data_IF_449022992306
#
_entry.id   IF_449022992306
#
_cell.length_a   1.000
_cell.length_b   1.000
_cell.length_c   1.000
_cell.angle_alpha   90.00
_cell.angle_beta   90.00
_cell.angle_gamma   90.00
#
_symmetry.space_group_name_H-M   'P 1'
#
loop_
_entity.id
_entity.type
_entity.pdbx_description
1 polymer ?
#
# COMPACT_ATOMS: atom_id res chain seq x y z
N UNK A 1 23.32 -32.20 28.79
CA UNK A 1 21.91 -32.82 27.74
C UNK A 1 21.01 -33.44 28.78
N UNK A 2 20.00 -32.73 29.23
CA UNK A 2 19.06 -33.15 29.60
C UNK A 2 17.73 -32.37 29.43
N UNK A 3 17.28 -32.61 28.41
CA UNK A 3 16.18 -31.96 28.01
C UNK A 3 14.76 -31.81 28.85
N UNK A 4 14.65 -30.30 29.27
CA UNK A 4 13.49 -30.24 29.90
C UNK A 4 12.17 -29.66 29.36
N UNK A 5 11.15 -30.90 29.10
CA UNK A 5 9.80 -30.60 28.49
C UNK A 5 9.66 -29.69 28.73
N UNK A 6 8.32 -28.39 27.64
CA UNK A 6 7.66 -27.13 28.49
C UNK A 6 6.23 -28.34 28.66
N UNK A 7 5.65 -27.87 30.22
CA UNK A 7 4.39 -28.70 30.36
C UNK A 7 3.70 -27.70 30.07
N UNK A 8 2.20 -28.64 29.27
CA UNK A 8 1.23 -28.22 28.69
C UNK A 8 0.32 -27.71 29.81
N UNK A 9 -0.09 -26.49 29.54
CA UNK A 9 -1.48 -26.03 29.75
C UNK A 9 -2.49 -26.84 29.59
N UNK A 10 -3.13 -27.79 30.71
CA UNK A 10 -4.35 -28.51 30.52
C UNK A 10 -5.72 -27.40 30.93
N UNK A 11 -6.18 -27.94 29.80
CA UNK A 11 -7.97 -28.03 29.58
C UNK A 11 -8.64 -27.51 30.89
N UNK A 12 -9.19 -26.28 30.18
CA UNK A 12 -10.68 -26.14 31.37
C UNK A 12 -11.66 -26.49 31.14
N UNK A 13 -12.83 -26.86 32.08
CA UNK A 13 -14.11 -27.19 31.32
C UNK A 13 -15.35 -26.83 31.56
N UNK A 14 -15.64 -26.74 30.74
CA UNK A 14 -17.14 -26.25 30.01
C UNK A 14 -18.64 -26.58 30.72
N UNK A 15 -18.87 -25.49 31.57
CA UNK A 15 -19.85 -24.91 32.34
C UNK A 15 -20.49 -24.17 32.88
N UNK A 16 -21.34 -23.14 32.42
CA UNK A 16 -23.00 -23.53 31.91
C UNK A 16 -23.66 -21.85 31.99
N UNK A 17 -24.20 -21.85 30.74
CA UNK A 17 -25.16 -20.59 30.62
C UNK A 17 -26.20 -20.92 31.66
N UNK A 18 -26.02 -19.37 32.27
CA UNK A 18 -27.69 -19.24 33.26
C UNK A 18 -28.42 -17.94 32.28
N UNK A 19 -29.37 -16.99 31.97
CA UNK A 19 -29.52 -15.89 31.62
C UNK A 19 -29.85 -14.88 32.68
N UNK A 20 -29.81 -13.73 32.41
CA UNK A 20 -30.55 -12.37 32.91
C UNK A 20 -30.89 -11.49 31.96
N UNK A 21 -32.25 -11.86 31.84
CA UNK A 21 -33.01 -10.45 31.29
C UNK A 21 -32.68 -9.04 31.15
N UNK A 22 -33.26 -8.28 30.13
CA UNK A 22 -32.97 -6.94 29.47
C UNK A 22 -33.62 -6.17 30.97
N UNK A 23 -33.09 -5.09 30.88
CA UNK A 23 -33.06 -3.98 31.15
C UNK A 23 -33.25 -2.20 30.14
N UNK A 24 -34.06 -1.99 29.44
CA UNK A 24 -33.84 -0.60 29.02
C UNK A 24 -33.71 0.56 29.84
N UNK A 25 -32.77 1.02 29.47
CA UNK A 25 -33.23 2.77 29.52
C UNK A 25 -32.57 3.69 28.94
N UNK A 26 -33.12 4.51 28.35
CA UNK A 26 -32.83 5.64 27.49
C UNK A 26 -31.55 6.37 28.48
N UNK A 27 -30.72 7.78 27.78
CA UNK A 27 -30.81 8.30 28.23
C UNK A 27 -30.12 9.07 26.60
N UNK A 28 -30.16 9.74 26.24
CA UNK A 28 -30.66 11.07 24.86
C UNK A 28 -29.09 12.22 25.67
N UNK A 29 -28.14 12.91 24.84
CA UNK A 29 -27.51 14.18 25.15
C UNK A 29 -26.42 13.97 24.12
N UNK A 30 -26.57 14.47 22.92
CA UNK A 30 -26.36 15.90 22.41
C UNK A 30 -25.81 16.99 23.36
N UNK A 31 -24.55 17.22 22.48
CA UNK A 31 -23.39 17.79 22.85
C UNK A 31 -22.72 18.46 21.55
N UNK A 32 -22.96 19.23 20.34
CA UNK A 32 -21.89 19.74 19.66
C UNK A 32 -21.05 21.02 20.32
N UNK A 33 -20.17 21.15 19.89
CA UNK A 33 -19.30 22.14 19.97
C UNK A 33 -17.89 22.31 18.95
N UNK A 34 -18.12 22.66 17.66
CA UNK A 34 -17.05 23.51 17.44
C UNK A 34 -15.80 24.19 17.42
N UNK A 35 -14.65 22.85 16.30
CA UNK A 35 -13.30 23.71 16.33
C UNK A 35 -13.37 23.76 15.17
N UNK A 36 -12.72 25.51 15.36
CA UNK A 36 -12.60 26.42 14.12
C UNK A 36 -11.27 25.95 12.90
N UNK A 37 -12.18 25.90 11.45
CA UNK A 37 -11.04 25.87 10.83
C UNK A 37 -10.15 27.36 10.57
N UNK A 38 -9.08 27.42 10.94
CA UNK A 38 -8.04 28.63 11.07
C UNK A 38 -7.93 28.66 9.26
N UNK A 39 -8.29 29.50 8.19
CA UNK A 39 -8.15 29.61 6.86
C UNK A 39 -6.78 31.07 7.27
N UNK A 40 -5.59 30.67 6.23
CA UNK A 40 -4.80 31.57 5.69
C UNK A 40 -4.73 32.11 4.57
N UNK A 41 -5.42 33.08 4.43
CA UNK A 41 -5.02 33.71 2.82
C UNK A 41 -3.92 34.82 3.13
N UNK A 42 -3.23 34.20 2.14
CA UNK A 42 -1.81 35.14 2.12
C UNK A 42 -2.08 35.94 0.57
N UNK A 43 -2.53 37.19 0.84
CA UNK A 43 -3.02 37.77 -0.70
C UNK A 43 -1.55 38.89 -1.20
N UNK A 44 -1.57 39.28 -2.42
CA UNK A 44 -0.80 41.05 -2.59
C UNK A 44 0.91 40.69 -2.11
N UNK A 45 1.33 40.91 -3.70
CA UNK A 45 1.83 41.91 -4.88
C UNK A 45 2.53 41.69 -6.17
N UNK A 46 2.70 41.39 -7.21
CA UNK A 46 2.29 42.20 -8.30
C UNK A 46 3.12 41.93 -8.85
N UNK A 47 2.72 42.91 -10.12
CA UNK A 47 4.00 43.16 -11.27
C UNK A 47 4.41 42.12 -12.38
N UNK A 48 3.50 42.29 -13.29
CA UNK A 48 3.95 42.12 -14.76
C UNK A 48 4.81 43.10 -15.05
N UNK A 49 5.43 42.43 -16.19
CA UNK A 49 5.83 43.63 -17.54
C UNK A 49 6.02 43.03 -18.59
N UNK A 50 4.63 43.62 -20.11
CA UNK A 50 5.06 43.08 -21.19
C UNK A 50 6.19 43.46 -22.44
N UNK A 51 5.88 44.03 -23.26
CA UNK A 51 6.68 43.51 -24.17
C UNK A 51 7.67 44.51 -24.89
N UNK A 52 8.62 44.11 -25.40
CA UNK A 52 9.65 44.74 -25.90
C UNK A 52 9.59 44.20 -27.59
N UNK A 53 9.20 44.83 -28.32
CA UNK A 53 9.45 44.77 -29.88
C UNK A 53 10.99 45.29 -30.58
N UNK A 54 11.11 44.08 -31.33
CA UNK A 54 12.40 44.72 -32.35
C UNK A 54 12.36 44.54 -32.96
N UNK A 55 12.27 44.92 -34.19
CA UNK A 55 12.00 45.09 -35.88
C UNK A 55 13.39 44.84 -36.58
N UNK A 56 12.92 44.71 -37.72
CA UNK A 56 14.02 44.62 -39.09
C UNK A 56 15.10 44.12 -38.85
N UNK A 57 15.38 42.74 -39.88
CA UNK A 57 15.81 43.21 -41.65
C UNK A 57 15.70 42.37 -42.37
N UNK A 58 15.12 43.11 -43.72
CA UNK A 58 15.40 42.10 -44.75
C UNK A 58 16.46 42.17 -45.51
N UNK A 59 16.82 41.05 -46.08
CA UNK A 59 17.86 40.97 -47.47
C UNK A 59 17.64 40.13 -48.75
N UNK A 60 17.08 41.12 -48.83
CA UNK A 60 16.93 40.46 -50.80
C UNK A 60 18.11 40.22 -51.51
N UNK A 61 18.70 39.27 -52.25
CA UNK A 61 18.89 39.12 -53.65
C UNK A 61 18.91 38.14 -54.43
N UNK A 62 18.34 38.46 -55.51
CA UNK A 62 18.34 37.50 -56.86
C UNK A 62 20.13 37.04 -57.35
N UNK A 63 20.30 35.94 -57.96
CA UNK A 63 20.59 35.75 -58.77
C UNK A 63 20.84 34.48 -59.44
N UNK A 64 20.63 34.37 -60.88
CA UNK A 64 20.55 32.91 -61.59
C UNK A 64 21.31 31.79 -61.68
N UNK A 65 20.91 30.65 -62.49
CA UNK A 65 22.07 29.75 -62.92
C UNK A 65 21.47 28.80 -62.76
N UNK A 66 20.60 28.31 -63.73
CA UNK A 66 20.50 26.73 -64.22
C UNK A 66 21.37 26.64 -66.00
N UNK A 67 21.85 25.42 -65.18
CA UNK A 67 22.21 25.03 -66.96
C UNK A 67 21.52 23.49 -66.58
N UNK A 68 20.61 23.15 -67.74
CA UNK A 68 20.45 21.62 -68.35
C UNK A 68 21.36 20.63 -68.44
N UNK A 69 21.29 19.20 -68.29
CA UNK A 69 21.51 18.24 -69.00
C UNK A 69 20.85 17.38 -68.60
N UNK A 70 20.63 16.53 -69.39
CA UNK A 70 20.30 14.94 -69.96
C UNK A 70 20.29 13.86 -68.43
N UNK A 71 18.84 13.00 -68.99
CA UNK A 71 18.81 11.14 -69.27
C UNK A 71 18.90 10.23 -67.78
N UNK A 72 18.51 10.00 -67.42
CA UNK A 72 18.31 8.46 -67.20
C UNK A 72 16.73 7.75 -66.86
N UNK A 73 15.95 7.13 -67.13
CA UNK A 73 16.19 6.13 -67.35
C UNK A 73 15.07 5.10 -66.06
N UNK A 74 13.65 4.53 -66.40
CA UNK A 74 12.67 3.97 -65.67
C UNK A 74 13.79 2.74 -65.00
N UNK A 75 13.75 2.72 -63.73
CA UNK A 75 14.08 1.44 -62.87
C UNK A 75 12.87 1.05 -62.68
N UNK A 76 12.43 -0.22 -63.06
CA UNK A 76 11.71 -1.14 -62.33
C UNK A 76 12.52 -2.06 -61.93
N UNK A 77 12.88 -1.95 -60.79
CA UNK A 77 13.37 -3.17 -59.67
C UNK A 77 12.19 -3.73 -59.05
N UNK A 78 12.05 -5.29 -59.76
CA UNK A 78 11.30 -6.32 -59.10
C UNK A 78 12.70 -7.07 -58.05
N UNK A 79 12.56 -7.36 -57.32
CA UNK A 79 13.78 -8.23 -56.69
C UNK A 79 12.97 -9.17 -55.15
N UNK A 80 12.26 -9.97 -55.73
CA UNK A 80 11.22 -10.92 -54.85
C UNK A 80 13.18 -11.54 -54.33
N UNK A 81 13.31 -11.52 -52.84
CA UNK A 81 13.97 -12.88 -52.27
C UNK A 81 13.39 -12.41 -50.86
N UNK A 82 13.33 -13.98 -50.20
CA UNK A 82 12.57 -14.17 -49.35
C UNK A 82 13.27 -14.11 -47.61
N UNK A 83 12.79 -15.25 -46.97
CA UNK A 83 12.42 -14.65 -45.07
C UNK A 83 13.88 -14.70 -44.31
N UNK A 84 14.28 -13.48 -44.23
CA UNK A 84 15.58 -12.87 -43.04
C UNK A 84 15.16 -12.93 -41.81
N UNK A 85 15.24 -13.18 -40.53
CA UNK A 85 15.30 -13.31 -39.55
C UNK A 85 15.41 -11.72 -39.24
N UNK A 86 14.11 -10.63 -38.79
CA UNK A 86 14.37 -9.56 -37.81
C UNK A 86 14.67 -9.97 -36.43
N UNK A 87 15.81 -10.17 -35.92
CA UNK A 87 16.63 -9.83 -35.00
C UNK A 87 16.40 -8.76 -34.47
N UNK A 88 14.77 -8.24 -34.19
CA UNK A 88 14.78 -6.75 -32.99
C UNK A 88 15.79 -6.51 -31.92
N UNK A 89 16.66 -6.06 -31.94
CA UNK A 89 17.67 -5.83 -30.71
C UNK A 89 16.26 -5.20 -29.76
N UNK A 90 15.52 -5.75 -28.73
CA UNK A 90 15.01 -5.76 -28.18
C UNK A 90 15.98 -4.81 -27.04
N UNK A 91 15.53 -3.48 -27.01
CA UNK A 91 16.07 -2.64 -26.09
C UNK A 91 15.25 -3.13 -24.63
N UNK A 92 16.61 -3.73 -23.93
CA UNK A 92 15.95 -4.21 -22.65
C UNK A 92 15.49 -3.07 -21.53
N UNK A 93 15.44 -2.10 -21.85
CA UNK A 93 15.06 -0.67 -21.17
C UNK A 93 13.30 -0.71 -20.71
N UNK A 94 12.95 -0.63 -22.08
CA UNK A 94 11.55 -0.71 -22.36
C UNK A 94 10.63 -1.98 -22.09
N UNK A 95 9.62 -1.94 -21.07
CA UNK A 95 8.99 -3.40 -20.69
C UNK A 95 8.39 -3.85 -21.86
N UNK A 96 7.48 -5.04 -22.29
CA UNK A 96 7.36 -5.80 -23.40
C UNK A 96 5.96 -5.27 -23.87
N UNK A 97 4.89 -4.64 -22.58
CA UNK A 97 3.69 -3.66 -23.42
C UNK A 97 4.03 -2.21 -23.71
N UNK A 98 4.94 -1.79 -23.41
CA UNK A 98 5.11 -0.49 -23.69
C UNK A 98 5.87 -0.29 -25.13
N UNK A 99 6.99 -1.56 -25.85
CA UNK A 99 7.17 -1.82 -26.82
C UNK A 99 6.22 -2.22 -27.30
N UNK A 100 4.93 -2.71 -27.34
CA UNK A 100 4.14 -3.84 -28.22
C UNK A 100 3.01 -2.03 -28.54
N UNK A 101 2.68 -0.99 -27.28
CA UNK A 101 2.10 0.23 -27.62
C UNK A 101 3.17 0.96 -28.99
N UNK A 102 4.34 0.87 -28.82
CA UNK A 102 4.84 2.05 -29.54
C UNK A 102 5.15 1.35 -31.58
N UNK A 103 5.00 0.02 -30.90
CA UNK A 103 5.19 -0.65 -32.65
C UNK A 103 3.41 -0.25 -33.11
N UNK A 104 2.35 -0.71 -32.44
CA UNK A 104 0.92 -0.65 -32.54
C UNK A 104 1.07 0.91 -33.19
N UNK A 105 1.34 1.88 -32.62
CA UNK A 105 1.20 3.51 -32.59
C UNK A 105 2.13 3.83 -34.16
N UNK A 106 3.69 3.10 -34.12
CA UNK A 106 3.81 3.54 -35.32
C UNK A 106 3.69 2.62 -36.95
N UNK A 107 3.26 1.46 -36.60
CA UNK A 107 2.39 0.91 -37.69
C UNK A 107 1.42 1.68 -38.19
N UNK A 108 -0.06 2.09 -37.30
CA UNK A 108 -0.84 2.84 -36.87
C UNK A 108 -0.46 4.43 -37.83
N UNK A 109 0.88 5.17 -37.78
CA UNK A 109 0.79 6.39 -38.10
C UNK A 109 1.42 5.97 -39.82
N UNK A 110 2.23 5.10 -40.13
CA UNK A 110 2.46 4.52 -41.37
C UNK A 110 1.36 4.27 -42.25
N UNK A 111 0.43 3.47 -41.80
CA UNK A 111 -0.69 3.21 -42.29
C UNK A 111 -1.74 4.85 -42.79
N UNK A 112 -1.38 5.78 -41.90
CA UNK A 112 -2.45 6.59 -42.14
C UNK A 112 -1.35 7.67 -43.13
N UNK A 113 -0.36 7.98 -43.13
CA UNK A 113 0.67 8.43 -44.15
C UNK A 113 0.66 7.54 -45.51
N UNK A 114 0.55 6.05 -45.37
CA UNK A 114 0.36 5.47 -46.61
C UNK A 114 -0.56 6.02 -47.75
N UNK A 115 -1.94 6.22 -46.98
CA UNK A 115 -3.25 7.15 -47.60
C UNK A 115 -2.70 8.02 -47.83
N UNK A 116 -2.31 8.83 -47.39
CA UNK A 116 -1.53 10.42 -48.00
C UNK A 116 -0.74 10.05 -49.12
N UNK A 117 -0.61 9.10 -50.00
CA UNK A 117 0.31 8.89 -51.14
C UNK A 117 0.44 10.16 -52.30
N UNK A 118 0.77 10.25 -52.37
CA UNK A 118 1.00 11.67 -53.78
C UNK A 118 -0.04 10.96 -55.22
N UNK A 119 -0.36 9.58 -55.54
CA UNK A 119 -1.26 9.27 -56.10
C UNK A 119 -2.52 10.11 -55.72
N UNK A 120 -3.22 9.72 -54.58
CA UNK A 120 -3.98 10.02 -53.88
C UNK A 120 -3.89 11.64 -54.24
N UNK A 121 -3.27 12.76 -53.94
CA UNK A 121 -3.16 13.89 -54.46
C UNK A 121 -2.83 14.31 -55.43
N UNK A 122 -2.26 13.67 -56.82
CA UNK A 122 -2.73 13.62 -57.74
C UNK A 122 -3.73 14.01 -58.63
N UNK A 123 -4.63 12.48 -58.01
CA UNK A 123 -6.25 12.29 -58.48
C UNK A 123 -7.14 13.48 -58.01
N UNK A 124 -6.69 14.25 -57.03
CA UNK A 124 -7.91 14.77 -56.46
C UNK A 124 -7.45 16.65 -56.41
N UNK A 125 -6.82 17.09 -57.07
CA UNK A 125 -5.80 18.04 -57.04
C UNK A 125 -5.68 18.29 -59.26
N UNK A 126 -6.32 17.95 -59.58
CA UNK A 126 -5.99 17.64 -60.57
C UNK A 126 -5.20 18.76 -61.92
N UNK A 127 -6.10 20.23 -61.04
CA UNK A 127 -5.44 21.05 -61.82
C UNK A 127 -4.18 21.72 -61.64
N UNK A 128 -3.45 21.33 -59.95
CA UNK A 128 -2.36 21.82 -59.67
C UNK A 128 -1.21 20.74 -60.46
N UNK A 129 -1.73 19.70 -60.26
CA UNK A 129 -0.79 18.63 -61.08
C UNK A 129 -0.28 18.97 -62.73
N UNK A 130 -1.35 19.26 -63.06
CA UNK A 130 -1.47 19.41 -64.55
C UNK A 130 -0.45 21.03 -64.88
N UNK A 131 -0.48 21.99 -64.18
CA UNK A 131 0.49 22.91 -64.38
C UNK A 131 1.60 23.29 -63.19
N UNK A 132 1.89 22.30 -62.20
CA UNK A 132 2.98 22.20 -62.13
C UNK A 132 3.28 20.89 -60.99
N UNK A 133 3.56 19.50 -61.93
CA UNK A 133 3.52 18.76 -61.11
C UNK A 133 4.90 18.46 -59.77
N UNK A 134 6.33 19.13 -59.93
CA UNK A 134 7.22 18.82 -59.19
C UNK A 134 6.49 19.74 -57.57
N UNK A 135 6.28 20.74 -58.12
CA UNK A 135 5.58 22.04 -57.16
C UNK A 135 4.60 20.87 -56.33
N UNK A 136 3.92 20.44 -56.73
CA UNK A 136 3.02 19.48 -55.85
C UNK A 136 3.32 18.07 -55.11
N UNK A 137 4.18 17.89 -55.71
CA UNK A 137 5.30 16.65 -55.55
C UNK A 137 6.21 17.41 -54.22
N UNK A 138 6.61 18.39 -54.24
CA UNK A 138 7.42 18.82 -53.22
C UNK A 138 6.25 19.18 -51.97
N UNK A 139 5.39 19.78 -52.15
CA UNK A 139 4.38 20.31 -51.16
C UNK A 139 3.90 19.16 -50.40
N UNK A 140 3.16 18.31 -51.27
CA UNK A 140 3.31 16.43 -50.55
C UNK A 140 4.09 15.86 -49.50
N UNK A 141 5.04 16.09 -49.92
CA UNK A 141 6.37 16.05 -49.44
C UNK A 141 6.13 16.54 -48.12
N UNK A 142 6.82 17.90 -48.16
CA UNK A 142 6.48 17.97 -46.56
C UNK A 142 5.07 18.55 -46.20
N UNK A 143 4.10 18.14 -46.16
CA UNK A 143 2.83 18.03 -45.88
C UNK A 143 2.80 16.59 -45.15
N UNK A 144 3.11 15.59 -45.26
CA UNK A 144 3.51 14.49 -45.38
C UNK A 144 4.75 14.23 -44.13
N UNK A 145 5.92 14.63 -44.59
CA UNK A 145 7.03 14.90 -43.42
C UNK A 145 6.16 15.59 -42.65
N UNK A 146 5.78 16.60 -42.64
CA UNK A 146 5.35 17.44 -41.16
C UNK A 146 4.78 16.84 -40.30
N UNK A 147 3.35 16.24 -40.98
CA UNK A 147 2.23 15.46 -40.44
C UNK A 147 2.90 14.33 -39.61
N UNK A 148 3.77 13.32 -40.10
CA UNK A 148 4.55 12.44 -39.48
C UNK A 148 5.31 12.83 -38.22
N UNK A 149 6.19 14.15 -38.52
CA UNK A 149 7.31 14.52 -37.36
C UNK A 149 6.20 14.86 -36.45
N UNK A 150 5.09 15.76 -36.38
CA UNK A 150 3.98 16.55 -35.76
C UNK A 150 3.57 15.43 -34.75
N UNK A 151 2.63 14.31 -35.44
CA UNK A 151 2.20 12.77 -34.57
C UNK A 151 3.28 12.50 -33.85
N UNK A 152 4.32 12.48 -34.53
CA UNK A 152 5.65 11.39 -33.64
C UNK A 152 5.88 12.43 -32.13
N UNK A 153 5.85 13.64 -32.41
CA UNK A 153 6.34 14.54 -31.77
C UNK A 153 5.15 14.66 -30.23
N UNK A 154 3.92 14.29 -30.82
CA UNK A 154 2.72 14.33 -29.94
C UNK A 154 2.65 13.64 -29.17
N UNK A 155 2.85 12.35 -30.00
CA UNK A 155 2.70 11.16 -29.22
C UNK A 155 4.33 10.90 -28.04
N UNK A 156 5.22 11.07 -28.07
CA UNK A 156 6.38 11.43 -27.23
C UNK A 156 6.05 12.53 -26.41
N UNK A 157 5.53 13.17 -26.39
CA UNK A 157 4.88 14.52 -25.12
C UNK A 157 3.70 14.06 -24.27
N UNK A 158 2.90 13.14 -25.36
CA UNK A 158 1.83 12.41 -24.17
C UNK A 158 2.09 11.19 -23.73
N UNK A 159 3.37 10.60 -24.10
CA UNK A 159 3.82 9.56 -23.46
C UNK A 159 5.12 9.78 -22.23
N UNK A 160 5.26 11.50 -22.14
CA UNK A 160 6.39 11.99 -21.11
C UNK A 160 5.39 12.48 -20.30
N UNK A 161 4.51 12.88 -20.71
CA UNK A 161 3.74 13.77 -19.85
C UNK A 161 2.81 13.41 -18.62
N UNK A 162 1.81 11.89 -19.57
CA UNK A 162 1.73 11.09 -18.37
C UNK A 162 2.07 10.08 -17.86
N UNK A 163 3.32 9.92 -18.42
CA UNK A 163 4.71 9.03 -17.16
C UNK A 163 3.76 7.28 -17.69
N UNK A 164 3.69 7.23 -18.75
CA UNK A 164 3.19 5.63 -19.09
C UNK A 164 4.09 4.84 -19.29
N UNK A 165 5.54 5.01 -19.38
CA UNK A 165 6.43 3.85 -19.70
C UNK A 165 6.22 3.71 -18.00
N UNK A 166 6.19 4.41 -17.08
CA UNK A 166 6.28 4.16 -15.50
C UNK A 166 4.82 2.99 -14.92
N UNK A 167 3.90 3.65 -15.58
CA UNK A 167 2.73 2.93 -15.90
C UNK A 167 2.58 1.16 -16.36
N UNK A 168 3.42 1.25 -17.36
CA UNK A 168 3.44 -0.09 -17.77
C UNK A 168 4.51 -0.65 -16.82
N UNK A 169 5.46 -0.19 -16.31
CA UNK A 169 6.42 -1.09 -15.32
C UNK A 169 5.89 -0.92 -13.87
N UNK A 170 5.16 -0.78 -14.12
CA UNK A 170 4.33 -0.97 -12.16
C UNK A 170 3.08 -1.62 -12.37
N UNK A 171 2.81 -1.99 -13.44
CA UNK A 171 2.02 -3.07 -14.45
C UNK A 171 2.66 -4.73 -14.89
N UNK A 172 4.03 -4.30 -15.12
CA UNK A 172 4.52 -5.54 -15.28
C UNK A 172 5.12 -6.38 -13.89
N UNK A 173 5.30 -5.18 -13.19
CA UNK A 173 5.72 -5.53 -11.81
C UNK A 173 4.71 -6.21 -11.40
N UNK A 174 3.43 -5.70 -11.24
CA UNK A 174 2.00 -6.11 -10.77
C UNK A 174 1.68 -8.01 -11.19
N UNK A 175 1.71 -7.87 -12.76
CA UNK A 175 2.23 -8.80 -13.18
C UNK A 175 2.71 -10.26 -12.57
N UNK A 176 4.06 -9.90 -12.48
CA UNK A 176 5.08 -10.49 -12.25
C UNK A 176 5.19 -11.35 -10.67
N UNK A 177 4.80 -10.11 -9.53
CA UNK A 177 3.93 -10.49 -8.28
C UNK A 177 2.82 -11.24 -8.20
N UNK A 178 1.89 -11.28 -8.92
CA UNK A 178 0.83 -11.97 -8.51
C UNK A 178 1.03 -13.51 -9.42
N UNK A 179 1.56 -14.39 -8.01
CA UNK A 179 1.23 -16.03 -7.97
C UNK A 179 0.16 -16.29 -8.33
N UNK A 180 -0.50 -15.93 -9.32
CA UNK A 180 -1.92 -16.43 -9.72
C UNK A 180 -1.91 -17.84 -10.39
N UNK A 181 -2.48 -18.93 -9.26
CA UNK A 181 -2.41 -20.15 -10.35
C UNK A 181 -3.53 -19.87 -11.12
N UNK A 182 -2.94 -20.63 -11.98
CA UNK A 182 -4.15 -20.30 -13.44
C UNK A 182 -4.96 -20.42 -13.58
N UNK A 183 -6.00 -21.03 -12.77
CA UNK A 183 -7.22 -21.23 -12.62
C UNK A 183 -8.36 -20.04 -11.68
N UNK A 184 -7.57 -18.96 -10.98
CA UNK A 184 -8.56 -18.29 -10.15
C UNK A 184 -8.85 -17.18 -10.85
N UNK A 185 -10.16 -16.73 -10.75
CA UNK A 185 -10.51 -15.77 -11.13
C UNK A 185 -10.15 -14.59 -10.34
N UNK A 186 -9.55 -13.83 -11.00
CA UNK A 186 -8.84 -12.21 -10.17
C UNK A 186 -9.74 -11.61 -9.54
N UNK A 187 -10.07 -11.25 -8.17
CA UNK A 187 -11.33 -10.32 -7.88
C UNK A 187 -11.27 -9.04 -8.78
N UNK A 188 -12.75 -8.45 -8.65
CA UNK A 188 -13.35 -7.28 -9.18
C UNK A 188 -13.93 -6.91 -8.41
N UNK A 189 -14.18 -5.20 -8.22
CA UNK A 189 -14.79 -5.05 -7.55
C UNK A 189 -16.43 -4.83 -7.91
N UNK A 190 -17.06 -5.46 -6.70
CA UNK A 190 -18.49 -5.86 -6.60
C UNK A 190 -19.81 -5.03 -6.70
N UNK A 191 -19.02 -3.62 -6.96
CA UNK A 191 -20.51 -2.08 -7.03
C UNK A 191 -20.78 -2.29 -5.86
N UNK A 192 -20.67 -3.01 -4.39
CA UNK A 192 -20.58 -2.40 -3.32
C UNK A 192 -19.52 -2.05 -2.57
N UNK A 193 -19.37 -0.63 -2.07
CA UNK A 193 -18.13 0.18 -1.76
C UNK A 193 -18.28 -0.57 -0.06
N UNK A 194 -19.15 -1.19 0.24
CA UNK A 194 -18.88 -1.25 1.98
C UNK A 194 -18.41 -2.62 2.03
N UNK A 195 -18.78 -3.73 1.11
CA UNK A 195 -18.33 -5.12 1.13
C UNK A 195 -16.78 -5.01 0.41
N UNK A 196 -16.57 -4.04 -0.20
CA UNK A 196 -15.11 -4.18 -0.98
C UNK A 196 -14.67 -3.37 0.06
N UNK A 197 -14.45 -2.44 0.66
CA UNK A 197 -13.93 -1.91 1.95
C UNK A 197 -13.54 -2.94 3.06
N UNK A 198 -14.66 -3.76 3.43
CA UNK A 198 -14.56 -4.73 4.37
C UNK A 198 -13.61 -5.90 4.16
N UNK A 199 -13.83 -6.14 2.90
CA UNK A 199 -12.88 -7.23 2.36
C UNK A 199 -11.55 -6.88 2.38
N UNK A 200 -11.08 -5.63 1.67
CA UNK A 200 -9.62 -5.01 1.67
C UNK A 200 -9.36 -4.69 3.40
N UNK A 201 -9.82 -4.15 4.54
CA UNK A 201 -9.43 -4.03 5.88
C UNK A 201 -9.44 -5.27 6.51
N UNK A 202 -10.00 -5.88 6.65
CA UNK A 202 -10.47 -7.66 7.01
C UNK A 202 -9.10 -8.28 7.26
N UNK A 203 -8.03 -8.26 6.54
CA UNK A 203 -6.48 -8.85 6.55
C UNK A 203 -5.63 -8.36 7.83
N UNK A 204 -5.92 -6.40 8.08
CA UNK A 204 -5.62 -5.66 9.09
C UNK A 204 -6.39 -6.49 10.72
N UNK A 205 -7.41 -6.07 10.15
CA UNK A 205 -8.92 -6.62 11.41
C UNK A 205 -8.17 -7.91 12.26
N UNK A 206 -8.14 -9.36 11.68
CA UNK A 206 -7.64 -10.12 11.98
C UNK A 206 -6.41 -10.37 12.48
N UNK A 207 -5.51 -10.38 12.18
CA UNK A 207 -4.27 -9.62 12.34
C UNK A 207 -4.28 -8.76 14.27
N UNK A 208 -4.98 -7.93 14.40
CA UNK A 208 -4.80 -7.12 14.96
C UNK A 208 -5.78 -7.91 16.61
N UNK A 209 -6.58 -8.58 15.91
CA UNK A 209 -7.37 -9.51 16.77
C UNK A 209 -6.77 -10.90 17.54
N UNK A 210 -5.91 -11.42 16.24
CA UNK A 210 -5.01 -12.60 16.85
C UNK A 210 -4.03 -12.07 17.86
N UNK A 211 -3.02 -10.60 17.58
CA UNK A 211 -2.49 -9.87 18.79
C UNK A 211 -2.94 -9.67 20.04
N UNK A 212 -4.46 -9.05 20.02
CA UNK A 212 -5.45 -9.20 21.10
C UNK A 212 -5.30 -10.15 22.23
N UNK A 213 -5.60 -11.21 21.32
CA UNK A 213 -6.48 -12.34 21.81
C UNK A 213 -4.75 -13.44 22.53
N UNK A 214 -3.64 -13.14 22.00
CA UNK A 214 -2.43 -13.50 22.63
C UNK A 214 -2.37 -12.62 23.69
N UNK A 215 -2.49 -11.48 23.65
CA UNK A 215 -2.33 -10.84 25.11
C UNK A 215 -3.08 -11.47 25.89
N UNK A 216 -4.85 -11.09 26.35
CA UNK A 216 -5.47 -11.25 26.72
C UNK A 216 -5.08 -13.01 27.18
N UNK A 217 -4.71 -13.83 26.52
CA UNK A 217 -4.85 -15.48 26.68
C UNK A 217 -3.01 -15.29 27.63
N UNK A 218 -2.23 -14.24 27.82
CA UNK A 218 -0.90 -14.26 28.90
C UNK A 218 -1.53 -13.43 29.94
N UNK A 219 -2.05 -12.83 29.57
CA UNK A 219 -2.79 -12.00 31.18
C UNK A 219 -3.91 -12.98 31.64
N UNK A 220 -4.61 -13.98 31.64
CA UNK A 220 -5.54 -14.84 31.78
C UNK A 220 -4.62 -15.56 32.47
N UNK A 221 -3.51 -16.53 31.71
CA UNK A 221 -2.58 -17.08 32.54
C UNK A 221 -1.89 -17.02 33.58
N UNK A 222 -1.15 -15.64 33.51
CA UNK A 222 -0.87 -14.65 34.75
C UNK A 222 -1.98 -14.30 35.86
N UNK A 223 -3.00 -14.53 35.76
CA UNK A 223 -3.80 -13.98 36.87
C UNK A 223 -4.38 -15.29 37.68
N UNK A 224 -3.91 -16.57 36.78
CA UNK A 224 -4.73 -17.33 37.13
C UNK A 224 -3.28 -18.23 38.34
N UNK A 225 -2.11 -17.91 37.77
CA UNK A 225 -0.79 -17.77 38.66
C UNK A 225 -1.13 -17.11 39.99
N UNK A 226 -1.37 -16.02 39.59
CA UNK A 226 -1.31 -15.27 41.30
C UNK A 226 -2.61 -15.36 41.81
N UNK A 227 -3.56 -15.33 41.65
CA UNK A 227 -4.72 -16.15 42.28
C UNK A 227 -4.42 -17.39 43.11
N UNK A 228 -3.52 -18.53 42.45
CA UNK A 228 -2.97 -19.79 43.01
C UNK A 228 -1.90 -19.51 43.90
N UNK A 229 -1.49 -18.90 43.65
CA UNK A 229 -0.62 -18.06 44.51
C UNK A 229 -0.93 -17.10 45.91
N UNK A 230 -1.94 -16.60 46.05
CA UNK A 230 -2.88 -15.96 47.01
C UNK A 230 -3.12 -16.58 47.88
N UNK A 231 -4.40 -18.08 47.33
CA UNK A 231 -4.93 -18.88 47.93
C UNK A 231 -3.83 -19.64 48.87
N UNK A 232 -2.83 -20.00 48.14
CA UNK A 232 -1.59 -20.76 48.61
C UNK A 232 -0.92 -19.84 50.02
N UNK A 233 -0.98 -18.63 50.04
CA UNK A 233 -0.41 -17.31 51.14
C UNK A 233 -1.92 -17.39 51.97
N UNK A 234 -2.60 -17.66 51.35
CA UNK A 234 -3.56 -17.17 52.64
C UNK A 234 -4.17 -18.49 53.76
N UNK A 235 -3.80 -19.51 52.75
CA UNK A 235 -3.75 -21.20 53.62
C UNK A 235 -2.95 -21.07 54.56
N UNK A 236 -1.52 -20.82 54.49
CA UNK A 236 -0.32 -20.66 54.89
C UNK A 236 -0.64 -19.55 56.52
N UNK A 237 -1.14 -18.55 55.78
CA UNK A 237 -1.15 -17.39 56.84
C UNK A 237 -2.58 -17.75 58.18
N UNK A 238 -3.72 -18.52 57.71
CA UNK A 238 -4.85 -18.99 58.25
C UNK A 238 -4.12 -20.20 59.27
N UNK A 239 -3.12 -21.18 58.72
CA UNK A 239 -2.36 -22.49 59.63
C UNK A 239 -1.31 -22.02 60.65
N UNK A 240 -0.85 -20.35 60.38
CA UNK A 240 0.35 -19.92 61.03
C UNK A 240 -0.72 -18.89 62.77
N UNK A 241 -1.88 -18.03 61.94
CA UNK A 241 -2.97 -17.98 63.09
C UNK A 241 -3.63 -19.14 63.92
N UNK A 242 -3.50 -20.02 63.19
CA UNK A 242 -4.31 -20.88 64.58
C UNK A 242 -3.48 -21.52 65.61
N UNK A 243 -1.97 -21.90 64.76
CA UNK A 243 -0.65 -22.11 65.34
C UNK A 243 -0.48 -21.24 66.92
N UNK A 244 -0.61 -19.87 66.38
CA UNK A 244 -0.32 -18.80 67.20
C UNK A 244 -1.84 -18.83 68.28
N UNK A 245 -2.57 -18.68 67.94
CA UNK A 245 -3.72 -18.85 68.50
C UNK A 245 -3.88 -20.07 69.74
N UNK A 246 -3.51 -21.51 69.30
CA UNK A 246 -2.95 -22.27 70.07
C UNK A 246 -1.77 -22.19 71.30
N UNK A 247 -1.13 -21.30 70.75
CA UNK A 247 0.37 -20.98 71.82
C UNK A 247 -0.79 -20.40 72.48
N UNK A 248 -0.84 -19.32 72.86
CA UNK A 248 -1.46 -17.84 73.65
C UNK A 248 -2.46 -18.70 74.39
N UNK A 249 -3.39 -20.13 74.09
CA UNK A 249 -3.94 -20.48 75.13
C UNK A 249 -3.48 -21.02 76.08
N UNK A 250 -2.60 -22.24 75.48
CA UNK A 250 -1.24 -22.76 76.08
C UNK A 250 -0.84 -21.94 77.28
N UNK A 251 -0.30 -20.52 76.86
CA UNK A 251 0.60 -19.68 77.53
C UNK A 251 -0.49 -19.39 78.35
N UNK A 252 -1.72 -19.16 78.63
CA UNK A 252 -2.32 -18.36 79.09
C UNK A 252 -2.59 -19.28 80.49
N UNK A 253 -3.03 -20.77 80.09
CA UNK A 253 -3.53 -21.85 81.00
C UNK A 253 -2.37 -21.93 81.79
N UNK A 254 -0.92 -21.63 81.26
CA UNK A 254 0.18 -22.13 81.93
C UNK A 254 0.40 -21.09 82.84
N UNK A 255 0.13 -19.19 82.48
CA UNK A 255 0.25 -17.67 83.55
C UNK A 255 -1.10 -18.73 84.83
N UNK A 256 -2.18 -18.84 84.02
CA UNK A 256 -3.34 -19.14 85.13
C UNK A 256 -2.87 -20.72 85.99
N UNK A 257 -2.17 -21.45 85.84
CA UNK A 257 -1.46 -22.47 87.04
C UNK A 257 -0.84 -21.77 87.28
N UNK A 258 0.36 -20.80 87.42
CA UNK A 258 1.48 -20.29 87.82
C UNK A 258 0.54 -19.39 89.12
N UNK A 259 -0.43 -18.64 88.76
CA UNK A 259 -1.26 -17.74 89.45
C UNK A 259 -2.11 -18.55 90.75
N UNK A 260 -2.84 -20.03 90.34
CA UNK A 260 -2.96 -20.82 91.33
C UNK A 260 -2.11 -21.37 91.89
N UNK A 261 -0.94 -21.48 92.06
CA UNK A 261 0.52 -21.55 92.58
C UNK A 261 0.34 -21.55 93.96
N UNK A 262 0.30 -21.87 95.03
CA UNK A 262 0.02 -21.56 96.35
C UNK A 262 1.51 -21.12 96.76
N UNK A 263 2.51 -20.02 96.36
CA UNK A 263 3.31 -19.28 96.58
C UNK A 263 3.65 -18.91 97.88
N UNK A 264 2.58 -18.97 98.73
CA UNK A 264 2.52 -18.85 100.45
C UNK A 264 2.71 -19.95 100.96
N UNK A 265 2.41 -21.18 100.41
CA UNK A 265 3.24 -22.40 101.05
C UNK A 265 4.33 -22.74 100.69
N UNK A 266 5.03 -22.46 99.60
CA UNK A 266 6.34 -22.44 99.02
C UNK A 266 7.26 -21.05 100.08
N UNK A 267 6.91 -20.07 100.51
CA UNK A 267 7.41 -19.07 101.37
C UNK A 267 7.51 -19.70 102.48
N UNK A 268 6.71 -20.23 103.34
CA UNK A 268 6.24 -20.89 104.38
C UNK A 268 7.33 -21.51 104.76
N UNK A 269 7.65 -22.69 103.55
CA UNK A 269 8.42 -23.65 103.66
C UNK A 269 10.16 -23.16 103.71
N UNK A 270 10.63 -22.05 102.87
CA UNK A 270 11.68 -21.54 102.74
C UNK A 270 11.98 -20.58 103.97
N UNK A 271 10.77 -20.20 104.71
CA UNK A 271 11.14 -19.61 106.24
C UNK A 271 11.61 -20.26 107.04
N UNK A 272 11.04 -21.64 107.07
CA UNK A 272 11.26 -22.79 108.03
C UNK A 272 12.99 -23.59 107.65
N UNK A 273 13.08 -23.21 106.47
CA UNK A 273 14.87 -23.93 106.53
C UNK A 273 15.43 -22.99 106.58
N UNK A 274 15.07 -21.85 107.04
CA UNK A 274 16.45 -20.43 107.79
C UNK A 274 16.43 -20.47 109.30
N UNK A 275 15.47 -21.47 109.28
CA UNK A 275 15.66 -21.42 111.24
C UNK A 275 16.78 -22.42 111.94
#
# INVERSE_FOLDING_TARGET
>A
MAEVEPKECLSSPKVEAVPVASTEEETAADVSKDVEVEERNMEVDGAIPGPEEKSEKANSNMDNGCPMDSTMEDVTTDSTLGPGASNETHNSAEGVYMQNLLDVMYKTIKKCIHAGRFSTFANNYKFAYKHNPKALQSIVQQHVQHLQDSVQAEIQLILSDEEIPTMFEKLETVLKDSTTEEDTTAWRPSGDPEKDLRSHTMAVKLKERDELQKRLEAHECETARLQKSVLQARQKLLHTQQKLQAKMENLEKAAAACDTCPMEQVRTLTADIQK
#
